data_IF_507473613662
#
_entry.id   IF_507473613662
#
_cell.length_a   1.000
_cell.length_b   1.000
_cell.length_c   1.000
_cell.angle_alpha   90.00
_cell.angle_beta   90.00
_cell.angle_gamma   90.00
#
_symmetry.space_group_name_H-M   'P 1'
#
loop_
_entity.id
_entity.type
_entity.pdbx_description
1 polymer ?
#
# COMPACT_ATOMS: atom_id res chain seq x y z
N UNK A 1 -41.87 -17.94 6.46
CA UNK A 1 -41.36 -19.21 6.38
C UNK A 1 -39.94 -18.77 6.55
N UNK A 2 -39.24 -19.52 7.79
CA UNK A 2 -38.26 -19.02 8.43
C UNK A 2 -36.77 -19.81 7.51
N UNK A 3 -35.80 -19.65 7.02
CA UNK A 3 -34.70 -20.11 6.37
C UNK A 3 -33.66 -20.47 7.81
N UNK A 4 -33.99 -21.91 8.25
CA UNK A 4 -33.14 -22.60 9.03
C UNK A 4 -31.92 -22.87 8.32
N UNK A 5 -30.35 -21.94 8.09
CA UNK A 5 -29.46 -22.67 7.73
C UNK A 5 -29.11 -23.71 8.91
N UNK A 6 -29.04 -24.73 8.46
CA UNK A 6 -28.41 -26.20 8.64
C UNK A 6 -26.84 -25.55 9.01
N UNK A 7 -26.62 -24.86 10.10
CA UNK A 7 -25.12 -24.41 10.47
C UNK A 7 -24.16 -25.31 10.48
N UNK A 8 -22.85 -24.66 9.70
CA UNK A 8 -21.52 -25.93 9.90
C UNK A 8 -20.74 -25.12 10.63
N UNK A 9 -20.37 -26.07 11.62
CA UNK A 9 -19.38 -25.40 12.82
C UNK A 9 -17.81 -25.45 12.26
N UNK A 10 -17.45 -24.41 11.93
CA UNK A 10 -16.19 -24.24 11.33
C UNK A 10 -15.02 -24.45 12.57
N UNK A 11 -14.36 -25.57 12.25
CA UNK A 11 -13.03 -25.92 13.29
C UNK A 11 -11.46 -25.90 12.64
N UNK A 12 -10.72 -25.14 13.29
CA UNK A 12 -9.51 -25.07 12.99
C UNK A 12 -8.96 -25.98 11.72
N UNK A 13 -8.34 -26.09 11.33
CA UNK A 13 -7.29 -26.95 10.43
C UNK A 13 -5.81 -27.35 11.06
N UNK A 14 -5.33 -25.88 11.88
CA UNK A 14 -4.25 -26.25 12.08
C UNK A 14 -4.33 -26.40 14.07
N UNK A 15 -3.12 -26.67 14.36
CA UNK A 15 -3.26 -27.04 15.50
C UNK A 15 -3.33 -25.59 16.26
N UNK A 16 -3.81 -24.92 17.40
CA UNK A 16 -4.00 -24.25 18.51
C UNK A 16 -2.88 -23.32 18.25
N UNK A 17 -2.82 -21.59 18.31
CA UNK A 17 -1.38 -20.57 18.01
C UNK A 17 -1.08 -20.48 19.39
N UNK A 18 -0.71 -19.44 19.31
CA UNK A 18 -0.64 -18.55 20.69
C UNK A 18 -2.08 -17.60 21.21
N UNK A 19 -2.66 -17.55 22.15
CA UNK A 19 -3.78 -16.42 22.20
C UNK A 19 -3.67 -15.23 21.80
N UNK A 20 -4.24 -14.77 21.11
CA UNK A 20 -4.41 -13.31 20.86
C UNK A 20 -4.81 -12.22 21.86
N UNK A 21 -3.38 -11.33 21.49
CA UNK A 21 -3.48 -10.59 22.93
C UNK A 21 -4.24 -9.02 22.69
N UNK A 22 -5.33 -8.71 23.26
CA UNK A 22 -5.64 -7.52 23.04
C UNK A 22 -5.33 -6.57 24.35
N UNK A 23 -4.97 -4.80 23.49
CA UNK A 23 -4.51 -3.99 24.29
C UNK A 23 -5.18 -2.88 24.12
N UNK A 24 -5.36 -2.23 25.70
CA UNK A 24 -5.61 -0.68 25.30
C UNK A 24 -4.95 -0.06 26.14
N UNK A 25 -5.52 1.72 25.52
CA UNK A 25 -4.51 3.00 25.50
C UNK A 25 -5.43 3.59 25.92
N UNK A 26 -4.61 4.69 26.93
CA UNK A 26 -5.44 5.90 27.20
C UNK A 26 -6.02 6.68 26.33
N UNK A 27 -5.22 6.99 25.19
CA UNK A 27 -5.20 7.75 23.60
C UNK A 27 -4.73 7.09 22.53
N UNK A 28 -4.35 7.74 21.58
CA UNK A 28 -4.04 7.23 20.23
C UNK A 28 -2.65 7.39 20.05
N UNK A 29 -2.08 8.53 20.67
CA UNK A 29 -0.52 8.71 21.10
C UNK A 29 -0.07 7.27 21.67
N UNK A 30 -0.67 7.05 22.67
CA UNK A 30 0.10 5.72 23.55
C UNK A 30 0.13 4.64 23.04
N UNK A 31 -1.51 4.50 21.96
CA UNK A 31 -1.56 3.07 21.67
C UNK A 31 -0.46 3.27 20.01
N UNK A 32 -0.52 4.23 19.18
CA UNK A 32 1.19 4.45 18.51
C UNK A 32 2.14 4.01 18.59
N UNK A 33 2.84 4.19 19.86
CA UNK A 33 3.73 4.32 20.78
C UNK A 33 3.87 2.68 21.45
N UNK A 34 2.90 2.03 21.50
CA UNK A 34 3.09 0.95 22.05
C UNK A 34 3.05 -0.14 21.11
N UNK A 35 2.64 0.35 20.20
CA UNK A 35 2.01 -0.45 19.10
C UNK A 35 3.97 -0.38 18.42
N UNK A 36 4.35 0.34 18.38
CA UNK A 36 5.87 0.28 17.54
C UNK A 36 6.58 -0.39 18.47
N UNK A 37 6.58 0.03 19.75
CA UNK A 37 7.44 -1.06 20.69
C UNK A 37 6.88 -2.21 20.75
N UNK A 38 5.92 -2.93 20.58
CA UNK A 38 5.54 -4.04 20.18
C UNK A 38 6.61 -4.96 18.68
N UNK A 39 6.48 -3.94 18.01
CA UNK A 39 6.89 -4.77 16.62
C UNK A 39 8.68 -4.74 16.62
N UNK A 40 9.29 -3.45 17.36
CA UNK A 40 10.72 -3.62 18.14
C UNK A 40 10.84 -4.95 18.79
N UNK A 41 9.98 -5.65 19.64
CA UNK A 41 9.99 -6.68 20.45
C UNK A 41 9.97 -7.82 19.50
N UNK A 42 9.11 -7.88 18.58
CA UNK A 42 9.02 -8.73 17.48
C UNK A 42 10.06 -8.59 16.64
N UNK A 43 10.73 -8.28 16.10
CA UNK A 43 12.11 -7.77 15.94
C UNK A 43 13.37 -8.66 16.78
N UNK A 44 13.53 -7.46 17.71
CA UNK A 44 14.51 -8.05 18.60
C UNK A 44 14.42 -9.65 19.22
N UNK A 45 13.22 -10.31 18.62
CA UNK A 45 12.77 -11.86 19.13
C UNK A 45 13.04 -12.13 18.23
N UNK A 46 13.50 -11.81 16.77
CA UNK A 46 14.11 -12.58 15.39
C UNK A 46 12.65 -13.16 14.68
N UNK A 47 11.94 -12.17 15.23
CA UNK A 47 10.76 -12.22 13.73
C UNK A 47 11.29 -11.36 12.45
N UNK A 48 11.45 -12.59 11.82
CA UNK A 48 11.10 -11.89 10.30
C UNK A 48 10.19 -10.62 10.22
N UNK A 49 10.89 -9.38 9.27
CA UNK A 49 9.76 -7.96 9.15
C UNK A 49 8.67 -8.57 8.33
N UNK A 50 9.20 -9.28 7.28
CA UNK A 50 8.44 -9.98 6.38
C UNK A 50 6.64 -10.81 6.61
N UNK A 51 7.54 -11.19 7.95
CA UNK A 51 6.23 -11.43 8.46
C UNK A 51 5.11 -10.78 9.39
N UNK A 52 5.49 -9.57 9.68
CA UNK A 52 4.92 -8.85 10.58
C UNK A 52 3.81 -8.00 9.28
N UNK A 53 2.83 -8.16 10.08
CA UNK A 53 1.71 -7.22 9.01
C UNK A 53 0.86 -6.27 9.85
N UNK A 54 0.46 -5.15 9.68
CA UNK A 54 -0.57 -3.62 10.05
C UNK A 54 -1.72 -3.75 9.79
N UNK A 55 -2.72 -4.38 10.45
CA UNK A 55 -3.93 -3.61 9.69
C UNK A 55 -5.25 -2.94 10.24
N UNK A 56 -5.26 -1.86 9.60
CA UNK A 56 -6.01 -0.65 9.67
C UNK A 56 -7.02 -0.86 9.39
N UNK A 57 -8.00 0.10 9.79
CA UNK A 57 -9.64 0.09 9.51
C UNK A 57 -9.54 0.83 8.13
N UNK A 58 -9.21 2.06 8.50
CA UNK A 58 -8.98 3.07 7.15
C UNK A 58 -7.94 3.81 6.93
N UNK A 59 -7.79 4.12 5.50
CA UNK A 59 -6.59 4.23 4.97
C UNK A 59 -5.69 5.55 5.50
N UNK A 60 -6.77 6.43 6.00
CA UNK A 60 -6.11 7.62 7.05
C UNK A 60 -5.44 7.49 7.76
N UNK A 61 -5.50 6.42 8.51
CA UNK A 61 -4.53 6.07 9.70
C UNK A 61 -3.61 5.03 9.33
N UNK A 62 -2.90 4.71 7.99
CA UNK A 62 -1.39 3.97 7.38
C UNK A 62 -0.71 5.65 7.73
N UNK A 63 -1.20 7.02 7.66
CA UNK A 63 -0.59 7.88 7.71
C UNK A 63 0.01 7.93 8.86
N UNK A 64 -0.21 7.83 10.15
CA UNK A 64 0.32 8.01 11.42
C UNK A 64 0.87 6.95 11.56
N UNK A 65 0.48 5.88 11.45
CA UNK A 65 1.32 4.48 11.69
C UNK A 65 2.48 4.69 11.52
N UNK A 66 3.11 4.80 9.73
CA UNK A 66 3.98 4.86 9.18
C UNK A 66 4.78 5.81 9.59
N UNK A 67 4.31 7.11 9.88
CA UNK A 67 5.38 8.14 10.89
C UNK A 67 5.90 8.26 11.83
N UNK A 68 5.16 6.86 12.88
CA UNK A 68 5.15 6.21 14.25
C UNK A 68 6.89 5.70 13.90
N UNK A 69 6.57 4.26 13.19
CA UNK A 69 7.29 3.22 13.07
C UNK A 69 8.69 4.09 12.02
N UNK A 70 8.47 5.47 11.63
CA UNK A 70 9.58 6.09 10.68
C UNK A 70 10.49 6.01 11.90
N UNK A 71 10.12 7.41 12.90
CA UNK A 71 10.69 7.61 14.16
C UNK A 71 11.24 6.51 14.69
N UNK A 72 10.60 4.93 14.78
CA UNK A 72 11.43 4.62 15.67
C UNK A 72 12.26 3.66 14.56
N UNK A 73 12.74 4.08 13.22
CA UNK A 73 13.61 3.38 13.04
C UNK A 73 13.07 2.37 11.94
N UNK A 74 11.72 1.97 11.77
CA UNK A 74 11.36 0.95 11.56
C UNK A 74 10.88 1.14 9.93
N UNK A 75 11.40 0.30 8.91
CA UNK A 75 11.01 0.60 7.60
C UNK A 75 9.55 -0.16 7.67
N UNK A 76 8.67 0.37 7.36
CA UNK A 76 7.13 -0.19 6.53
C UNK A 76 7.07 -0.20 5.61
N UNK A 77 6.34 -0.91 4.65
CA UNK A 77 5.61 -0.79 3.15
C UNK A 77 4.40 -0.29 3.48
N UNK A 78 3.55 0.29 2.35
CA UNK A 78 2.22 0.77 2.99
C UNK A 78 1.70 0.10 1.43
N UNK A 79 1.00 -1.09 1.99
CA UNK A 79 -0.05 -1.30 0.51
C UNK A 79 -0.92 -0.25 0.26
N UNK A 80 -0.95 0.08 -0.49
CA UNK A 80 -1.87 0.97 -1.43
C UNK A 80 -3.02 0.58 -2.14
N UNK A 81 -4.07 0.19 -2.16
CA UNK A 81 -5.14 -0.53 -2.83
C UNK A 81 -5.65 0.97 -4.07
N UNK A 82 -4.61 2.05 -3.95
CA UNK A 82 -5.08 2.87 -5.20
C UNK A 82 -5.30 2.07 -6.45
N UNK A 83 -6.10 1.95 -7.03
CA UNK A 83 -6.37 1.48 -8.52
C UNK A 83 -5.33 1.92 -9.60
N UNK A 84 -4.47 1.34 -9.71
CA UNK A 84 -3.45 1.76 -11.11
C UNK A 84 -3.91 2.56 -11.95
N UNK A 85 -5.32 2.64 -12.81
CA UNK A 85 -5.51 3.33 -13.20
C UNK A 85 -6.66 4.91 -12.37
N UNK A 86 -6.48 4.81 -10.82
CA UNK A 86 -7.51 6.06 -10.49
C UNK A 86 -6.23 7.06 -10.36
N UNK A 87 -4.76 6.45 -10.70
CA UNK A 87 -3.75 7.48 -10.30
C UNK A 87 -3.68 8.28 -11.36
N UNK A 88 -3.86 9.39 -10.99
CA UNK A 88 -3.84 10.96 -11.84
C UNK A 88 -3.06 11.15 -12.96
N UNK A 89 -1.97 10.34 -12.62
CA UNK A 89 -0.91 10.43 -13.99
C UNK A 89 -0.86 9.42 -15.17
N UNK A 90 -1.75 8.27 -14.73
CA UNK A 90 -1.94 6.90 -15.14
C UNK A 90 -3.47 7.53 -15.96
N UNK A 91 -4.25 8.44 -15.55
CA UNK A 91 -5.24 9.04 -16.29
C UNK A 91 -4.72 9.69 -16.82
N UNK A 92 -4.28 10.89 -16.72
CA UNK A 92 -3.66 11.82 -17.86
C UNK A 92 -2.65 10.91 -19.22
N UNK A 93 -2.47 9.81 -18.96
CA UNK A 93 -1.51 9.48 -19.84
C UNK A 93 -2.38 8.77 -20.98
N UNK A 94 -3.56 7.83 -20.08
CA UNK A 94 -4.42 7.44 -20.80
C UNK A 94 -5.16 8.13 -21.77
N UNK A 95 -6.00 9.63 -21.13
CA UNK A 95 -6.67 10.37 -21.88
C UNK A 95 -5.63 10.99 -23.40
N UNK A 96 -4.12 11.30 -23.15
CA UNK A 96 -3.51 11.59 -23.78
C UNK A 96 -3.13 10.59 -25.29
N UNK A 97 -3.01 9.10 -24.68
CA UNK A 97 -3.19 7.84 -25.66
C UNK A 97 -4.64 8.01 -26.19
N UNK A 98 -5.70 7.94 -25.69
CA UNK A 98 -7.16 8.28 -26.46
C UNK A 98 -7.26 9.10 -27.56
N UNK A 99 -6.63 10.74 -26.39
CA UNK A 99 -6.36 11.49 -27.87
C UNK A 99 -5.54 11.42 -29.19
N UNK A 100 -4.67 10.96 -28.84
CA UNK A 100 -3.95 10.29 -30.31
C UNK A 100 -4.05 9.50 -31.07
N UNK A 101 -4.73 8.48 -30.28
CA UNK A 101 -5.71 7.23 -31.16
C UNK A 101 -6.71 7.59 -31.86
N UNK A 102 -7.29 8.86 -31.51
CA UNK A 102 -8.46 9.62 -32.47
C UNK A 102 -7.88 10.30 -33.25
N UNK A 103 -6.27 10.80 -33.75
CA UNK A 103 -6.06 11.45 -34.57
C UNK A 103 -4.96 11.08 -35.50
N UNK A 104 -4.77 9.70 -35.03
CA UNK A 104 -3.29 8.90 -35.66
C UNK A 104 -3.94 7.76 -35.52
N UNK A 105 -4.84 6.80 -35.72
CA UNK A 105 -5.42 5.48 -35.70
C UNK A 105 -4.66 4.45 -36.69
N UNK A 106 -3.26 4.72 -37.24
CA UNK A 106 -2.84 3.82 -37.67
C UNK A 106 -1.34 3.57 -37.31
N UNK A 107 -1.08 4.42 -36.12
CA UNK A 107 0.20 4.41 -35.20
C UNK A 107 0.41 3.34 -33.97
N UNK A 108 1.76 2.71 -34.24
CA UNK A 108 1.69 1.85 -33.05
C UNK A 108 1.80 2.62 -31.61
N UNK A 109 0.40 2.02 -31.39
CA UNK A 109 -0.31 2.96 -29.50
C UNK A 109 1.48 2.09 -28.75
N UNK A 110 2.31 1.60 -28.80
CA UNK A 110 2.80 1.14 -27.79
C UNK A 110 4.46 1.91 -27.84
N UNK A 111 4.80 2.67 -29.12
CA UNK A 111 5.82 3.57 -29.62
C UNK A 111 5.21 4.87 -28.69
N UNK A 112 3.67 5.46 -29.49
CA UNK A 112 3.59 6.31 -29.12
C UNK A 112 2.94 6.62 -27.14
N UNK A 113 2.71 5.78 -26.58
CA UNK A 113 2.64 5.78 -25.25
C UNK A 113 4.02 6.05 -24.63
N UNK A 114 5.14 6.05 -24.97
CA UNK A 114 6.81 5.90 -24.56
C UNK A 114 7.05 7.54 -24.81
N UNK A 115 6.21 8.43 -26.24
CA UNK A 115 6.58 9.89 -26.51
C UNK A 115 5.65 10.32 -25.40
N UNK A 116 4.23 9.48 -25.04
CA UNK A 116 3.47 10.29 -24.28
C UNK A 116 3.63 10.52 -22.99
N UNK A 117 4.29 9.61 -22.41
CA UNK A 117 4.80 9.28 -21.05
C UNK A 117 5.93 10.51 -20.83
N UNK A 118 7.07 10.27 -21.94
CA UNK A 118 8.27 11.36 -22.32
C UNK A 118 7.80 12.58 -21.97
N UNK A 119 6.72 13.32 -22.81
CA UNK A 119 6.44 14.64 -22.64
C UNK A 119 5.35 14.61 -21.26
N UNK A 120 4.96 14.06 -20.41
CA UNK A 120 4.68 13.90 -19.00
C UNK A 120 5.62 14.12 -18.03
N UNK A 121 6.84 13.73 -18.52
CA UNK A 121 8.06 13.95 -17.85
C UNK A 121 8.57 12.54 -17.08
N UNK A 122 7.82 11.78 -17.75
CA UNK A 122 7.85 10.04 -16.65
C UNK A 122 8.75 9.21 -17.85
N UNK A 123 10.29 8.87 -17.42
CA UNK A 123 11.15 8.56 -18.00
C UNK A 123 11.63 7.05 -17.33
N UNK A 124 11.42 5.89 -18.25
CA UNK A 124 11.77 4.98 -17.10
C UNK A 124 13.20 5.03 -17.00
N UNK A 125 14.22 5.68 -17.92
CA UNK A 125 15.55 5.23 -17.45
C UNK A 125 16.20 6.01 -16.39
N UNK A 126 15.60 6.90 -16.09
CA UNK A 126 15.89 7.88 -14.94
C UNK A 126 15.18 7.59 -13.13
N UNK A 127 15.85 6.89 -13.03
CA UNK A 127 15.90 6.78 -11.44
C UNK A 127 15.57 7.52 -10.42
N UNK A 128 14.21 8.23 -9.86
CA UNK A 128 14.30 9.15 -9.21
C UNK A 128 15.10 9.02 -8.15
N UNK A 129 15.37 10.36 -7.88
CA UNK A 129 16.65 10.82 -6.62
C UNK A 129 16.09 9.56 -5.08
N UNK A 130 17.20 9.08 -4.51
CA UNK A 130 16.06 8.12 -2.68
C UNK A 130 15.59 9.14 -2.65
N UNK A 131 15.17 10.93 -2.55
CA UNK A 131 14.83 11.41 -2.14
C UNK A 131 14.27 12.77 -2.61
N UNK A 132 12.80 12.84 -2.78
CA UNK A 132 12.35 13.97 -3.71
C UNK A 132 11.26 13.72 -4.13
N UNK A 133 10.45 14.67 -4.32
CA UNK A 133 9.20 15.15 -5.51
C UNK A 133 9.13 14.03 -6.46
N UNK A 134 10.28 13.75 -7.10
CA UNK A 134 10.04 12.69 -8.53
C UNK A 134 10.09 11.23 -7.59
N UNK A 135 10.17 11.09 -6.74
CA UNK A 135 10.19 9.70 -5.60
C UNK A 135 8.65 9.27 -5.43
N UNK A 136 7.71 9.87 -5.30
CA UNK A 136 6.38 10.75 -4.74
C UNK A 136 5.52 10.08 -6.69
N UNK A 137 5.67 10.62 -7.52
CA UNK A 137 5.69 10.28 -8.56
C UNK A 137 5.59 8.72 -9.07
N UNK A 138 6.38 7.18 -8.08
CA UNK A 138 6.83 6.37 -8.64
C UNK A 138 6.53 5.10 -7.56
N UNK A 139 6.26 5.78 -6.70
CA UNK A 139 5.77 4.99 -5.21
C UNK A 139 4.17 4.80 -4.35
N UNK A 140 3.63 5.06 -5.68
CA UNK A 140 1.95 4.52 -5.37
C UNK A 140 1.91 3.74 -5.90
#
# INVERSE_FOLDING_TARGET
MAHSSTGVKLEGQRPDGPEPVRREYDDEAGELDGFADRITDLLGGGIPAAEIAVLVRTNSQTAKVRERLTKAGIRAEVFDDTKFFEISEIRQALEALMDHAIAAPDEPGAATLRTILGTLGCNPDVRPARLGPARVRWTT
#
